data_IF_169841971266
#
_entry.id   IF_169841971266
#
_cell.length_a   1.000
_cell.length_b   1.000
_cell.length_c   1.000
_cell.angle_alpha   90.00
_cell.angle_beta   90.00
_cell.angle_gamma   90.00
#
_symmetry.space_group_name_H-M   'P 1'
#
loop_
_entity.id
_entity.type
_entity.pdbx_description
1 polymer ?
#
# COMPACT_ATOMS: atom_id res chain seq x y z
N UNK A 1 -20.56 -10.65 59.59
CA UNK A 1 -19.64 -11.90 60.51
C UNK A 1 -18.17 -11.79 59.95
N UNK A 2 -17.30 -12.24 60.45
CA UNK A 2 -15.65 -12.18 60.75
C UNK A 2 -14.83 -11.32 59.87
N UNK A 3 -14.25 -10.45 60.50
CA UNK A 3 -13.48 -10.15 61.89
C UNK A 3 -11.42 -10.63 61.21
N UNK A 4 -10.75 -10.01 60.91
CA UNK A 4 -9.54 -9.36 61.01
C UNK A 4 -8.56 -8.61 60.56
N UNK A 5 -8.63 -7.39 61.12
CA UNK A 5 -8.13 -6.96 62.03
C UNK A 5 -6.47 -7.08 62.46
N UNK A 6 -5.94 -5.89 62.15
CA UNK A 6 -4.89 -5.15 62.86
C UNK A 6 -3.58 -5.60 62.92
N UNK A 7 -2.83 -4.88 63.45
CA UNK A 7 -2.37 -3.12 63.80
C UNK A 7 -0.41 -2.63 63.70
N UNK A 8 -0.94 -1.30 64.01
CA UNK A 8 -0.04 -0.65 64.57
C UNK A 8 1.81 -0.44 64.74
N UNK A 9 2.34 0.28 64.44
CA UNK A 9 3.15 1.35 65.52
C UNK A 9 3.97 2.10 65.01
N UNK A 10 4.01 3.39 64.49
CA UNK A 10 4.95 4.40 65.10
C UNK A 10 6.42 4.60 65.65
N UNK A 11 7.23 5.55 64.56
CA UNK A 11 8.00 6.66 64.92
C UNK A 11 9.39 6.47 66.56
N UNK A 12 10.42 6.72 66.57
CA UNK A 12 11.30 8.10 65.81
C UNK A 12 12.58 8.27 65.80
N UNK A 13 13.13 9.11 64.86
CA UNK A 13 14.04 9.93 65.00
C UNK A 13 15.90 9.52 65.44
N UNK A 14 16.92 9.94 64.19
CA UNK A 14 17.64 10.67 64.69
C UNK A 14 19.21 9.69 65.67
N UNK A 15 20.09 9.16 64.51
CA UNK A 15 21.31 9.27 64.66
C UNK A 15 22.77 9.21 64.38
N UNK A 16 23.56 10.51 63.47
CA UNK A 16 24.45 10.69 62.77
C UNK A 16 25.33 9.38 62.84
N UNK A 17 26.01 9.06 62.07
CA UNK A 17 27.54 8.97 61.79
C UNK A 17 28.08 8.53 60.14
N UNK A 18 29.06 9.73 60.27
CA UNK A 18 30.00 9.69 59.01
C UNK A 18 31.08 8.32 58.81
N UNK A 19 30.69 7.75 58.07
CA UNK A 19 31.96 6.86 57.18
C UNK A 19 31.90 7.05 55.90
N UNK A 20 33.32 7.41 55.26
CA UNK A 20 33.95 7.68 53.92
C UNK A 20 33.39 7.20 52.62
N UNK A 21 33.07 8.12 51.96
CA UNK A 21 33.29 8.02 50.46
C UNK A 21 34.34 7.90 49.91
N UNK A 22 35.25 6.95 49.64
CA UNK A 22 36.27 6.97 48.83
C UNK A 22 35.93 5.21 47.80
N UNK A 23 35.43 5.64 46.54
CA UNK A 23 35.75 4.81 45.57
C UNK A 23 35.89 5.96 44.01
N UNK A 24 36.77 6.14 43.26
CA UNK A 24 37.04 7.00 42.51
C UNK A 24 35.95 6.04 41.01
N UNK A 25 35.86 7.21 40.72
CA UNK A 25 36.05 7.77 39.24
C UNK A 25 36.50 7.27 38.39
N UNK A 26 36.79 6.06 37.31
CA UNK A 26 36.54 6.13 36.24
C UNK A 26 35.63 5.24 35.17
N UNK A 27 35.38 6.30 34.50
CA UNK A 27 34.06 6.18 33.30
C UNK A 27 33.47 7.71 33.27
N UNK A 28 34.78 8.33 32.66
CA UNK A 28 34.52 9.77 31.36
C UNK A 28 35.72 9.86 31.30
N UNK A 29 35.36 9.53 29.42
CA UNK A 29 35.85 9.87 28.51
C UNK A 29 35.57 8.77 27.46
N UNK A 30 34.63 8.27 26.59
CA UNK A 30 34.59 8.13 24.90
C UNK A 30 33.13 8.87 24.19
N UNK A 31 33.23 9.89 24.88
CA UNK A 31 32.00 10.99 24.26
C UNK A 31 32.51 12.08 23.70
N UNK A 32 32.60 12.56 22.19
CA UNK A 32 33.62 13.59 21.95
C UNK A 32 34.53 13.44 21.57
N UNK A 33 34.85 13.06 20.10
CA UNK A 33 36.14 13.83 19.00
C UNK A 33 35.56 12.97 17.70
N UNK A 34 34.31 13.75 17.07
CA UNK A 34 34.52 13.96 15.24
C UNK A 34 33.59 15.44 15.01
N UNK A 35 34.47 16.38 15.76
CA UNK A 35 34.64 17.37 15.45
C UNK A 35 35.01 17.32 14.08
N UNK A 36 34.39 17.54 12.86
CA UNK A 36 35.00 17.93 11.54
C UNK A 36 33.69 18.94 11.64
N UNK A 37 34.44 20.08 11.38
CA UNK A 37 33.96 21.45 10.98
C UNK A 37 33.15 21.36 9.93
N UNK A 38 32.38 21.67 9.56
CA UNK A 38 31.33 21.66 8.07
C UNK A 38 31.03 23.16 8.12
N UNK A 39 32.48 24.17 7.79
CA UNK A 39 32.63 25.36 6.96
C UNK A 39 31.44 25.14 5.86
N UNK A 40 30.03 25.88 6.36
CA UNK A 40 29.38 26.40 5.31
C UNK A 40 29.85 27.43 4.06
N UNK A 41 30.33 26.70 3.14
CA UNK A 41 30.98 27.33 2.06
C UNK A 41 30.28 26.83 0.54
N UNK A 42 29.74 27.37 -0.10
CA UNK A 42 29.31 27.16 -1.57
C UNK A 42 29.28 25.40 -2.01
N UNK A 43 28.10 25.08 -2.24
CA UNK A 43 27.65 24.28 -2.37
C UNK A 43 27.53 23.98 -4.09
N UNK A 44 28.80 23.49 -4.64
CA UNK A 44 28.45 23.03 -6.35
C UNK A 44 28.40 21.13 -5.92
N UNK A 45 27.37 21.17 -6.34
CA UNK A 45 26.33 19.96 -6.36
C UNK A 45 27.32 18.79 -6.79
N UNK A 46 27.61 18.19 -5.58
CA UNK A 46 28.47 17.03 -5.94
C UNK A 46 27.90 15.53 -6.00
N UNK A 47 27.30 15.16 -7.67
CA UNK A 47 26.45 14.49 -7.61
C UNK A 47 27.79 13.09 -7.63
N UNK A 48 26.85 11.90 -6.82
CA UNK A 48 27.81 11.10 -6.59
C UNK A 48 28.27 10.04 -7.71
N UNK A 49 29.15 9.06 -7.92
CA UNK A 49 29.57 8.30 -9.07
C UNK A 49 28.33 7.39 -9.47
N UNK A 50 27.87 6.78 -8.36
CA UNK A 50 26.17 6.06 -9.21
C UNK A 50 25.20 7.15 -9.74
N UNK A 51 24.84 8.28 -9.02
CA UNK A 51 23.93 9.39 -9.41
C UNK A 51 24.23 9.85 -10.95
N UNK A 52 25.62 10.17 -11.46
CA UNK A 52 26.14 10.26 -12.66
C UNK A 52 25.97 9.29 -13.32
N UNK A 53 25.86 8.10 -13.02
CA UNK A 53 25.82 6.73 -13.91
C UNK A 53 24.20 6.59 -14.13
N UNK A 54 23.80 6.50 -13.28
CA UNK A 54 22.02 6.35 -13.16
C UNK A 54 21.61 7.34 -14.40
N UNK A 55 21.55 8.91 -13.87
CA UNK A 55 20.89 9.75 -14.23
C UNK A 55 21.94 9.45 -15.87
N UNK A 56 22.88 8.99 -16.32
CA UNK A 56 22.76 8.76 -17.96
C UNK A 56 22.77 7.91 -18.81
N UNK A 57 21.49 6.78 -17.88
CA UNK A 57 21.22 5.68 -17.99
C UNK A 57 19.76 5.98 -18.27
N UNK A 58 18.92 7.12 -17.27
CA UNK A 58 17.54 7.54 -17.77
C UNK A 58 17.26 8.30 -18.75
N UNK A 59 18.13 9.29 -18.88
CA UNK A 59 17.65 10.65 -19.62
C UNK A 59 18.07 10.64 -21.07
N UNK A 60 18.20 9.39 -21.60
CA UNK A 60 18.62 9.21 -23.30
C UNK A 60 19.10 9.89 -23.71
N UNK A 61 19.82 10.31 -23.21
CA UNK A 61 21.23 11.57 -24.26
C UNK A 61 20.32 12.92 -23.98
N UNK A 62 19.30 13.03 -23.16
CA UNK A 62 18.73 14.29 -23.23
C UNK A 62 20.29 15.37 -21.94
N UNK A 63 20.76 16.26 -22.71
CA UNK A 63 21.77 16.85 -21.45
C UNK A 63 20.89 18.08 -20.60
N UNK A 64 20.74 17.97 -19.69
CA UNK A 64 20.04 18.39 -18.88
C UNK A 64 20.43 18.62 -17.23
N UNK A 65 21.71 19.25 -17.22
CA UNK A 65 22.27 19.73 -15.83
C UNK A 65 21.26 20.43 -15.12
N UNK A 66 20.48 21.29 -15.86
CA UNK A 66 19.73 22.68 -14.93
C UNK A 66 18.46 22.04 -14.86
N UNK A 67 17.80 20.75 -15.10
CA UNK A 67 16.13 20.93 -14.91
C UNK A 67 16.81 19.45 -14.44
N UNK A 68 17.27 18.41 -14.23
CA UNK A 68 16.99 17.29 -13.37
C UNK A 68 18.62 17.19 -12.80
N UNK A 69 17.97 17.35 -11.12
CA UNK A 69 19.74 16.32 -10.51
C UNK A 69 19.05 15.37 -9.68
N UNK A 70 19.48 13.86 -10.00
CA UNK A 70 19.27 12.69 -9.24
C UNK A 70 19.22 12.77 -8.03
N UNK A 71 18.55 12.89 -6.96
CA UNK A 71 18.61 12.76 -5.41
C UNK A 71 19.31 11.08 -4.87
N UNK A 72 20.74 11.22 -5.26
CA UNK A 72 21.54 10.34 -4.56
C UNK A 72 22.20 10.77 -2.84
N UNK A 73 21.30 11.59 -2.13
CA UNK A 73 21.52 12.09 -1.33
C UNK A 73 20.87 11.52 0.43
N UNK A 74 21.38 10.85 1.00
CA UNK A 74 20.76 10.57 2.36
C UNK A 74 19.48 11.27 2.65
N UNK A 75 18.69 10.93 1.88
CA UNK A 75 17.29 11.41 2.40
C UNK A 75 16.53 10.99 3.99
N UNK A 76 17.20 9.84 4.89
CA UNK A 76 17.23 9.24 5.64
C UNK A 76 18.45 8.87 6.22
N UNK A 77 18.45 8.51 7.77
CA UNK A 77 20.07 7.76 8.17
C UNK A 77 20.13 6.52 7.80
N UNK A 78 19.39 5.97 7.24
CA UNK A 78 19.41 4.45 6.38
C UNK A 78 19.72 4.50 4.99
N UNK A 79 19.59 5.25 4.32
CA UNK A 79 20.08 5.63 2.94
C UNK A 79 19.65 6.86 2.01
N UNK A 80 19.94 6.49 0.53
CA UNK A 80 19.35 7.85 -0.30
C UNK A 80 18.04 7.46 -0.62
N UNK A 81 17.45 8.38 -1.43
CA UNK A 81 16.21 8.25 -2.28
C UNK A 81 16.05 7.00 -2.44
N UNK A 82 16.36 6.21 -3.18
CA UNK A 82 16.21 5.34 -4.33
C UNK A 82 16.72 4.21 -2.94
N UNK A 83 16.37 4.06 -1.83
CA UNK A 83 16.59 3.22 -0.53
C UNK A 83 14.91 3.09 -0.10
N UNK A 84 14.14 3.90 -0.76
CA UNK A 84 12.70 3.94 0.08
C UNK A 84 12.24 3.48 1.15
N UNK A 85 13.03 4.57 2.01
CA UNK A 85 13.02 4.42 3.41
C UNK A 85 11.47 4.78 4.03
N UNK A 86 10.98 4.18 4.80
CA UNK A 86 9.49 4.53 4.96
C UNK A 86 9.99 4.26 6.70
N UNK A 87 9.55 5.71 7.33
CA UNK A 87 9.81 5.60 9.04
C UNK A 87 8.54 5.46 9.04
N UNK A 88 7.33 6.05 8.70
CA UNK A 88 5.86 6.80 9.42
C UNK A 88 4.96 6.87 8.47
N UNK A 89 3.60 6.72 8.49
CA UNK A 89 2.81 7.14 7.81
C UNK A 89 2.62 8.32 7.07
N UNK A 90 2.90 9.27 7.98
CA UNK A 90 3.16 10.86 7.18
C UNK A 90 3.93 11.37 5.98
N UNK A 91 5.00 9.77 6.02
CA UNK A 91 6.06 10.01 4.77
C UNK A 91 5.49 9.50 3.47
N UNK A 92 4.16 9.29 3.71
CA UNK A 92 3.75 8.89 2.43
C UNK A 92 2.99 10.01 2.06
N UNK A 93 3.23 10.61 1.09
CA UNK A 93 2.08 11.78 0.45
C UNK A 93 1.09 11.46 -0.58
N UNK A 94 -0.27 11.47 -0.61
CA UNK A 94 -1.11 11.63 -1.12
C UNK A 94 -1.61 12.77 -2.18
N UNK A 95 -1.19 11.94 -3.40
CA UNK A 95 -1.23 12.85 -5.08
C UNK A 95 -2.83 12.07 -5.69
N UNK A 96 -3.04 12.90 -6.50
CA UNK A 96 -4.53 12.98 -6.80
C UNK A 96 -4.04 13.53 -8.43
N UNK A 97 -4.57 12.07 -9.15
CA UNK A 97 -4.03 12.51 -11.06
C UNK A 97 -4.82 14.02 -11.34
N UNK A 98 -4.16 14.05 -12.50
CA UNK A 98 -4.71 15.99 -12.69
C UNK A 98 -5.78 15.00 -13.68
N UNK A 99 -7.21 16.28 -13.40
CA UNK A 99 -8.24 16.20 -13.71
C UNK A 99 -8.66 16.49 -14.90
N UNK A 100 -9.47 16.23 -15.86
CA UNK A 100 -9.91 16.80 -17.33
C UNK A 100 -9.17 16.26 -18.29
N UNK A 101 -7.61 15.47 -18.29
CA UNK A 101 -6.99 14.79 -18.84
C UNK A 101 -6.66 12.95 -18.73
N UNK A 102 -6.39 12.85 -19.93
CA UNK A 102 -5.26 11.29 -19.66
C UNK A 102 -4.22 11.84 -19.03
N UNK A 103 -3.94 9.99 -17.88
CA UNK A 103 -2.64 10.49 -17.43
C UNK A 103 -2.39 9.21 -16.74
N UNK A 104 -1.05 8.71 -16.71
CA UNK A 104 -0.93 7.32 -15.92
C UNK A 104 0.06 7.21 -15.32
N UNK A 105 0.90 6.14 -14.69
CA UNK A 105 1.75 6.89 -13.40
C UNK A 105 1.49 4.76 -13.21
N UNK A 106 3.21 4.38 -13.40
CA UNK A 106 3.02 2.78 -12.74
C UNK A 106 3.33 2.46 -11.56
N UNK A 107 2.65 1.42 -11.06
CA UNK A 107 2.91 0.28 -9.84
C UNK A 107 4.03 -0.61 -9.96
N UNK A 108 5.17 -0.59 -9.96
CA UNK A 108 6.37 -1.08 -9.36
C UNK A 108 6.38 -1.94 -8.31
N UNK A 109 5.22 -2.02 -7.18
CA UNK A 109 5.33 -2.89 -6.17
C UNK A 109 5.72 -4.04 -5.85
N UNK A 110 4.69 -5.02 -6.76
CA UNK A 110 4.67 -6.09 -7.32
C UNK A 110 5.54 -6.86 -7.85
N UNK A 111 6.74 -5.79 -8.70
CA UNK A 111 7.44 -6.50 -9.47
C UNK A 111 8.74 -7.14 -8.86
N UNK A 112 9.70 -8.13 -9.87
CA UNK A 112 10.37 -9.08 -9.29
C UNK A 112 11.04 -10.07 -9.75
N UNK A 113 11.04 -11.23 -9.47
CA UNK A 113 10.89 -12.95 -10.13
C UNK A 113 10.02 -12.45 -11.99
N UNK A 114 10.59 -13.27 -12.57
CA UNK A 114 10.26 -13.77 -14.03
C UNK A 114 8.65 -14.72 -13.79
N UNK A 115 8.70 -14.79 -12.67
CA UNK A 115 7.08 -15.73 -13.18
C UNK A 115 6.20 -14.72 -11.83
N UNK A 116 4.94 -15.15 -12.56
CA UNK A 116 3.98 -14.39 -11.54
C UNK A 116 3.91 -14.91 -10.06
N UNK A 117 3.79 -13.68 -8.69
CA UNK A 117 3.75 -13.68 -7.62
C UNK A 117 2.43 -13.29 -7.10
N UNK A 118 2.36 -13.45 -5.93
CA UNK A 118 0.66 -12.93 -4.90
C UNK A 118 -0.14 -14.34 -5.31
N UNK A 119 -1.78 -14.23 -4.77
CA UNK A 119 -2.34 -14.87 -4.98
C UNK A 119 -3.66 -15.25 -5.59
N UNK A 120 -3.61 -14.52 -6.70
CA UNK A 120 -4.24 -14.44 -8.14
C UNK A 120 -3.66 -15.12 -8.97
N UNK A 121 -4.30 -16.25 -9.43
CA UNK A 121 -2.92 -17.28 -10.65
C UNK A 121 -3.76 -16.26 -12.04
N UNK A 122 -4.44 -15.21 -11.89
CA UNK A 122 -4.24 -13.87 -13.24
C UNK A 122 -3.55 -12.91 -13.45
N UNK A 123 -2.41 -13.35 -12.34
CA UNK A 123 -1.53 -12.18 -11.93
C UNK A 123 -0.67 -12.30 -13.25
N UNK A 124 0.10 -11.71 -13.42
CA UNK A 124 1.25 -10.92 -15.15
C UNK A 124 2.38 -11.18 -14.66
N UNK A 125 3.54 -12.10 -15.12
CA UNK A 125 4.95 -11.74 -15.17
C UNK A 125 5.45 -10.96 -15.15
N UNK A 126 5.98 -10.09 -13.75
CA UNK A 126 6.44 -8.75 -13.57
C UNK A 126 7.81 -8.39 -13.58
N UNK A 127 8.62 -9.33 -14.09
CA UNK A 127 9.81 -9.35 -14.19
C UNK A 127 10.77 -7.83 -13.42
N UNK A 128 12.03 -7.97 -12.96
CA UNK A 128 12.71 -7.02 -12.17
C UNK A 128 14.03 -7.49 -12.57
N UNK A 129 14.61 -6.97 -13.64
CA UNK A 129 16.18 -7.59 -14.01
C UNK A 129 17.07 -6.35 -14.26
N UNK A 130 18.18 -6.95 -13.35
CA UNK A 130 19.25 -5.84 -13.07
C UNK A 130 20.44 -5.72 -14.10
N UNK A 131 20.29 -5.10 -14.78
CA UNK A 131 21.37 -4.41 -15.70
C UNK A 131 23.06 -4.88 -15.20
N UNK A 132 23.91 -4.81 -16.45
CA UNK A 132 25.27 -5.90 -16.30
C UNK A 132 26.03 -4.83 -15.16
N UNK A 133 25.74 -3.54 -15.67
CA UNK A 133 26.44 -2.83 -14.52
C UNK A 133 26.43 -2.33 -13.54
N UNK A 134 25.02 -3.35 -12.84
CA UNK A 134 24.35 -3.28 -11.54
C UNK A 134 23.66 -1.82 -11.13
N UNK A 135 23.69 -1.03 -12.13
CA UNK A 135 23.09 0.63 -11.75
C UNK A 135 21.79 0.51 -11.86
N UNK A 136 20.86 0.08 -12.88
CA UNK A 136 19.54 -0.02 -12.97
C UNK A 136 19.09 -1.35 -13.44
N UNK A 137 17.67 -1.16 -12.45
CA UNK A 137 17.10 -2.42 -13.07
C UNK A 137 15.63 -2.21 -13.43
N UNK A 138 15.61 -2.94 -14.66
CA UNK A 138 14.71 -2.58 -15.98
C UNK A 138 13.21 -3.15 -15.49
N UNK A 139 12.32 -3.04 -14.67
CA UNK A 139 11.01 -3.67 -13.98
C UNK A 139 10.05 -3.70 -14.86
N UNK A 140 9.22 -4.56 -15.41
CA UNK A 140 8.21 -4.28 -15.37
C UNK A 140 6.77 -4.23 -14.54
N UNK A 141 6.02 -3.71 -14.98
CA UNK A 141 5.04 -2.47 -14.11
C UNK A 141 3.98 -2.61 -14.71
N UNK A 142 2.60 -2.34 -13.94
CA UNK A 142 1.31 -2.14 -13.97
C UNK A 142 1.52 -0.93 -14.56
N UNK A 143 0.42 -0.37 -15.70
CA UNK A 143 0.43 1.05 -16.08
C UNK A 143 -0.85 1.04 -15.61
N UNK A 144 -1.13 1.92 -14.63
CA UNK A 144 -2.52 2.44 -14.04
C UNK A 144 -2.89 3.55 -14.88
N UNK A 145 -3.90 4.08 -15.72
CA UNK A 145 -4.11 5.32 -16.09
C UNK A 145 -5.40 5.52 -15.68
N UNK A 146 -5.76 7.04 -15.85
CA UNK A 146 -6.52 7.77 -15.13
C UNK A 146 -8.49 7.16 -16.04
N UNK A 147 -8.06 6.71 -17.29
CA UNK A 147 -9.49 6.00 -18.35
C UNK A 147 -10.01 4.62 -17.42
N UNK A 148 -8.80 3.97 -16.92
CA UNK A 148 -9.53 2.99 -16.13
C UNK A 148 -9.34 3.16 -14.73
N UNK A 149 -9.05 4.13 -14.47
CA UNK A 149 -9.01 4.56 -12.68
C UNK A 149 -9.05 5.90 -12.13
N UNK A 150 -9.96 5.87 -11.74
CA UNK A 150 -10.52 8.13 -11.52
C UNK A 150 -9.50 8.66 -11.26
N UNK A 151 -9.82 9.89 -11.02
CA UNK A 151 -8.24 10.45 -10.84
C UNK A 151 -8.47 11.37 -9.62
N UNK A 152 -9.85 10.57 -8.90
CA UNK A 152 -10.14 11.03 -7.82
C UNK A 152 -9.50 10.13 -6.73
N UNK A 153 -8.90 8.78 -7.20
CA UNK A 153 -8.01 7.86 -6.51
C UNK A 153 -6.79 8.08 -5.90
N UNK A 154 -6.43 8.53 -4.65
CA UNK A 154 -4.89 9.21 -4.83
C UNK A 154 -3.80 7.81 -5.03
N UNK A 155 -2.89 8.25 -5.50
CA UNK A 155 -1.36 7.41 -5.69
C UNK A 155 -0.60 8.57 -3.98
N UNK A 156 0.15 7.40 -4.22
CA UNK A 156 1.24 7.56 -2.74
C UNK A 156 2.49 7.73 -3.17
N UNK A 157 3.11 8.63 -2.58
CA UNK A 157 4.59 8.94 -2.87
C UNK A 157 5.28 9.41 -1.43
N UNK A 158 6.08 8.52 -1.39
CA UNK A 158 7.32 8.68 0.28
C UNK A 158 8.14 9.66 -0.16
N UNK A 159 8.18 10.84 0.78
CA UNK A 159 8.85 11.80 0.49
C UNK A 159 10.51 11.50 0.53
N UNK A 160 10.74 10.71 1.24
CA UNK A 160 12.00 10.11 1.63
C UNK A 160 12.66 9.28 0.07
N UNK A 161 11.91 8.83 -0.55
CA UNK A 161 12.08 8.64 -1.88
C UNK A 161 12.16 9.33 -3.25
N UNK A 162 11.76 10.51 -3.20
CA UNK A 162 11.90 11.20 -4.46
C UNK A 162 13.06 11.31 -4.82
N UNK A 163 13.29 11.29 -6.43
CA UNK A 163 14.34 10.99 -7.14
C UNK A 163 14.74 12.27 -7.89
N UNK A 164 14.20 13.34 -7.89
CA UNK A 164 14.51 14.07 -8.24
C UNK A 164 15.05 15.59 -6.99
N UNK A 165 16.27 15.93 -6.70
CA UNK A 165 16.57 16.33 -5.69
C UNK A 165 15.84 17.93 -5.48
N UNK A 166 15.79 18.51 -6.29
CA UNK A 166 15.43 20.03 -6.35
C UNK A 166 14.00 20.21 -6.23
N UNK A 167 13.10 18.95 -6.53
CA UNK A 167 11.95 18.80 -6.43
C UNK A 167 11.71 18.10 -4.58
N UNK A 168 12.67 17.06 -4.26
CA UNK A 168 12.41 17.00 -2.92
C UNK A 168 12.93 18.06 -1.73
N UNK A 169 13.63 19.16 -2.16
CA UNK A 169 13.88 19.78 -1.33
C UNK A 169 13.09 20.92 -1.46
N UNK A 170 12.31 21.47 -2.48
CA UNK A 170 10.73 22.08 -2.54
C UNK A 170 9.84 21.50 -1.74
N UNK A 171 9.79 19.90 -1.92
CA UNK A 171 8.48 19.48 -0.98
C UNK A 171 8.66 19.31 0.35
N UNK A 172 9.99 19.00 0.88
CA UNK A 172 10.21 18.62 2.29
C UNK A 172 10.35 20.43 3.13
N UNK A 173 10.43 21.24 2.01
CA UNK A 173 10.06 22.65 2.81
C UNK A 173 8.62 23.28 2.94
N UNK A 174 8.24 22.89 2.08
CA UNK A 174 6.65 22.86 2.09
C UNK A 174 5.53 21.94 3.06
N UNK A 175 5.79 20.51 2.86
CA UNK A 175 5.92 19.16 3.47
C UNK A 175 6.07 19.29 4.93
N UNK A 176 7.54 19.72 5.23
CA UNK A 176 8.13 19.38 6.45
C UNK A 176 9.28 18.05 5.95
N UNK A 177 10.10 17.72 6.53
CA UNK A 177 11.07 16.81 5.90
C UNK A 177 10.47 14.94 6.43
N UNK A 178 9.21 15.08 7.13
CA UNK A 178 8.36 14.10 7.48
C UNK A 178 6.91 14.19 7.27
N UNK A 179 6.33 15.03 6.06
CA UNK A 179 5.64 15.21 5.18
C UNK A 179 4.32 15.57 6.18
N UNK A 180 4.34 15.80 7.57
CA UNK A 180 3.56 16.23 8.69
C UNK A 180 2.74 17.05 8.24
N UNK A 181 2.90 18.22 7.41
CA UNK A 181 2.14 19.42 7.27
C UNK A 181 0.92 19.22 5.84
N UNK A 182 1.22 17.76 4.84
CA UNK A 182 0.82 17.67 3.48
C UNK A 182 -0.07 16.71 4.32
N UNK A 183 -0.02 15.89 5.17
CA UNK A 183 -1.23 14.91 6.10
C UNK A 183 -2.33 14.92 5.86
N UNK A 184 -2.57 16.46 6.23
CA UNK A 184 -3.96 16.64 6.27
C UNK A 184 -5.07 16.51 4.47
N UNK A 185 -4.05 16.68 3.13
CA UNK A 185 -4.31 17.20 2.15
C UNK A 185 -4.81 18.36 1.76
N UNK A 186 -4.83 19.35 2.85
CA UNK A 186 -4.99 21.22 2.10
C UNK A 186 -4.03 21.38 1.68
N UNK A 187 -2.53 21.22 1.80
CA UNK A 187 -1.48 21.14 1.11
C UNK A 187 -1.27 20.74 0.28
N UNK A 188 -1.23 21.06 -1.24
CA UNK A 188 -0.51 19.86 -2.25
C UNK A 188 0.95 20.06 -2.13
N UNK A 189 1.38 18.85 -1.94
CA UNK A 189 2.80 18.52 -2.13
C UNK A 189 3.66 19.07 -3.56
N UNK A 190 4.31 19.44 -3.56
CA UNK A 190 5.40 19.91 -4.92
C UNK A 190 5.93 18.80 -6.28
N UNK A 191 5.80 17.40 -4.75
CA UNK A 191 6.40 15.99 -5.84
C UNK A 191 5.21 15.88 -6.68
N UNK A 192 3.66 16.31 -6.15
CA UNK A 192 2.64 15.51 -6.55
C UNK A 192 2.53 16.30 -8.35
N UNK A 193 2.69 17.70 -7.89
CA UNK A 193 2.62 18.69 -9.40
C UNK A 193 3.41 18.22 -10.23
N UNK A 194 4.87 17.59 -9.68
CA UNK A 194 5.81 17.62 -10.79
C UNK A 194 5.85 15.89 -11.14
N UNK A 195 5.38 15.27 -10.72
CA UNK A 195 4.81 13.87 -11.21
C UNK A 195 3.40 14.60 -12.29
N UNK A 196 2.32 14.95 -11.95
CA UNK A 196 1.03 15.16 -12.43
C UNK A 196 1.66 15.45 -13.68
N UNK A 197 2.29 16.79 -14.10
CA UNK A 197 2.76 17.21 -15.57
C UNK A 197 3.79 16.92 -15.54
N UNK A 198 4.54 15.53 -15.13
CA UNK A 198 5.54 15.16 -16.33
C UNK A 198 7.06 15.73 -16.62
N UNK A 199 7.41 16.93 -14.93
CA UNK A 199 8.95 17.19 -14.64
C UNK A 199 9.15 16.62 -13.76
N UNK A 200 9.24 15.49 -13.46
CA UNK A 200 9.70 14.72 -12.06
C UNK A 200 11.20 14.38 -12.47
N UNK A 201 11.19 13.47 -14.03
CA UNK A 201 12.05 12.91 -14.64
C UNK A 201 11.71 13.82 -16.20
N UNK A 202 12.80 14.29 -16.66
CA UNK A 202 12.49 14.51 -17.91
C UNK A 202 12.97 13.34 -18.84
N UNK A 203 11.63 13.31 -19.67
CA UNK A 203 11.36 12.25 -20.99
C UNK A 203 10.81 10.93 -20.51
N UNK A 204 10.48 10.53 -19.16
CA UNK A 204 9.26 9.99 -19.01
C UNK A 204 7.96 9.97 -19.36
N UNK A 205 8.01 8.66 -19.62
CA UNK A 205 6.30 8.71 -19.93
C UNK A 205 5.16 8.84 -18.91
N UNK A 206 5.43 8.07 -17.63
CA UNK A 206 5.19 7.94 -16.37
C UNK A 206 6.42 7.92 -15.23
N UNK A 207 5.50 7.97 -14.18
CA UNK A 207 6.78 7.87 -13.19
C UNK A 207 6.17 6.68 -12.14
N UNK A 208 6.83 6.29 -11.59
CA UNK A 208 6.64 4.54 -10.19
C UNK A 208 5.95 5.54 -9.22
N UNK A 209 5.28 5.17 -9.30
CA UNK A 209 4.53 5.48 -7.20
C UNK A 209 3.62 4.45 -6.79
N UNK A 210 3.55 4.31 -5.14
CA UNK A 210 2.50 3.76 -4.66
C UNK A 210 1.24 3.61 -5.14
N UNK A 211 0.25 2.50 -5.20
CA UNK A 211 -0.98 2.84 -5.45
C UNK A 211 -1.58 1.31 -4.75
N UNK A 212 -2.84 1.60 -3.74
CA UNK A 212 -3.46 0.33 -3.38
C UNK A 212 -3.91 -0.74 -4.34
N UNK A 213 -3.91 -0.07 -5.24
CA UNK A 213 -4.63 -0.83 -6.67
C UNK A 213 -3.59 -2.29 -6.75
N UNK A 214 -4.41 -3.39 -7.19
CA UNK A 214 -4.28 -5.16 -7.25
C UNK A 214 -3.75 -5.36 -5.41
N UNK A 215 -3.48 -4.95 -4.09
CA UNK A 215 -3.38 -5.23 -3.07
C UNK A 215 -4.44 -6.82 -2.41
N UNK A 216 -5.18 -6.69 -3.51
CA UNK A 216 -6.03 -8.16 -2.68
C UNK A 216 -5.78 -9.36 -3.64
N UNK A 217 -5.07 -8.76 -4.62
CA UNK A 217 -4.11 -9.72 -5.88
C UNK A 217 -2.91 -10.51 -5.38
N UNK A 218 -2.14 -9.76 -4.48
CA UNK A 218 -1.36 -10.04 -3.59
C UNK A 218 -0.60 -10.30 -2.48
N UNK A 219 -2.00 -9.78 -1.45
CA UNK A 219 -1.77 -10.34 -0.37
C UNK A 219 -3.41 -11.18 -0.03
N UNK A 220 -3.51 -12.34 0.47
CA UNK A 220 -4.85 -12.94 1.20
C UNK A 220 -5.18 -12.19 2.56
N UNK A 221 -7.12 -12.48 2.51
CA UNK A 221 -7.29 -11.81 3.58
C UNK A 221 -6.76 -12.88 4.45
N UNK A 222 -6.38 -13.60 5.08
CA UNK A 222 -5.72 -13.85 5.94
C UNK A 222 -4.35 -13.24 6.37
N UNK A 223 -3.36 -12.89 5.45
CA UNK A 223 -2.35 -12.09 5.38
C UNK A 223 -2.33 -11.15 6.06
N UNK A 224 -3.99 -10.34 5.90
CA UNK A 224 -4.28 -9.05 5.86
C UNK A 224 -5.02 -9.12 7.50
N UNK A 225 -5.58 -9.88 7.41
CA UNK A 225 -6.13 -10.15 9.09
C UNK A 225 -4.89 -10.16 10.02
N UNK A 226 -3.90 -10.99 9.56
CA UNK A 226 -2.84 -11.39 10.90
C UNK A 226 -1.28 -10.43 10.25
N UNK A 227 -1.90 -9.24 9.58
CA UNK A 227 -1.03 -8.35 9.81
C UNK A 227 0.63 -8.74 9.18
N UNK A 228 0.44 -10.10 8.31
CA UNK A 228 1.63 -10.70 7.69
C UNK A 228 1.45 -10.08 6.15
N UNK A 229 1.34 -9.16 6.14
CA UNK A 229 1.44 -8.49 4.57
C UNK A 229 2.84 -8.61 3.92
N UNK A 230 3.96 -8.56 4.54
CA UNK A 230 5.46 -8.35 3.69
C UNK A 230 6.20 -9.53 4.45
N UNK A 231 7.36 -9.72 3.19
CA UNK A 231 8.68 -9.98 3.53
C UNK A 231 9.46 -9.41 4.00
N UNK A 232 10.12 -9.60 5.32
CA UNK A 232 11.12 -8.91 5.69
C UNK A 232 12.66 -9.52 4.98
N UNK A 233 13.42 -9.13 4.89
CA UNK A 233 15.00 -9.57 4.13
C UNK A 233 15.95 -8.26 4.53
N UNK A 234 16.97 -8.71 5.96
CA UNK A 234 17.92 -8.63 6.84
C UNK A 234 18.81 -9.33 6.37
N UNK A 235 20.07 -8.48 6.18
CA UNK A 235 21.54 -8.31 6.84
C UNK A 235 21.86 -10.26 5.89
N UNK A 236 21.44 -11.37 6.72
CA UNK A 236 22.15 -13.03 6.12
C UNK A 236 21.22 -12.65 5.19
N UNK A 237 20.12 -12.23 4.75
CA UNK A 237 19.46 -12.38 3.65
C UNK A 237 19.09 -10.86 2.71
N UNK A 238 20.03 -10.43 3.39
CA UNK A 238 19.80 -8.72 2.46
C UNK A 238 20.73 -8.91 1.19
N UNK A 239 20.32 -8.48 -0.20
CA UNK A 239 20.80 -8.40 -1.32
C UNK A 239 20.52 -6.91 -1.97
N UNK A 240 20.72 -6.58 -3.41
CA UNK A 240 20.84 -5.62 -4.01
C UNK A 240 18.77 -5.99 -4.20
N UNK A 241 18.23 -4.53 -4.70
CA UNK A 241 16.88 -4.39 -4.83
C UNK A 241 16.36 -3.01 -5.58
N UNK A 242 15.90 -3.08 -6.63
CA UNK A 242 15.58 -1.92 -6.88
C UNK A 242 14.55 -1.12 -6.04
N UNK A 243 15.27 0.09 -6.37
CA UNK A 243 14.19 1.18 -5.83
C UNK A 243 13.30 2.06 -6.21
N UNK A 244 12.19 1.37 -6.72
CA UNK A 244 11.36 1.97 -8.17
C UNK A 244 10.56 2.75 -7.74
N UNK A 245 10.18 3.23 -6.51
CA UNK A 245 9.72 4.68 -6.66
C UNK A 245 10.15 5.97 -7.21
N UNK A 246 9.39 6.67 -7.35
CA UNK A 246 9.73 7.50 -8.44
C UNK A 246 10.79 7.52 -9.74
N UNK A 247 10.68 6.29 -9.89
CA UNK A 247 11.49 5.91 -10.78
C UNK A 247 10.88 6.29 -12.16
N UNK A 248 11.95 6.80 -13.67
CA UNK A 248 11.30 7.30 -14.74
C UNK A 248 10.65 5.87 -15.25
N UNK A 249 9.12 5.77 -15.86
CA UNK A 249 9.25 4.64 -16.75
C UNK A 249 8.42 4.81 -18.03
N UNK A 250 8.60 3.87 -19.05
CA UNK A 250 8.00 4.16 -20.73
C UNK A 250 6.92 3.12 -20.93
N UNK A 251 6.53 3.05 -22.06
CA UNK A 251 5.61 2.64 -22.34
C UNK A 251 6.12 1.75 -22.86
N UNK A 252 6.04 0.69 -23.21
CA UNK A 252 6.48 -0.73 -24.30
C UNK A 252 5.63 -1.23 -25.37
N UNK A 253 4.47 -0.87 -25.03
CA UNK A 253 3.13 -1.35 -25.48
C UNK A 253 2.52 -2.91 -25.57
N UNK A 254 3.36 -3.56 -24.57
CA UNK A 254 2.98 -4.50 -23.94
C UNK A 254 1.56 -4.67 -23.04
N UNK A 255 0.85 -5.73 -23.47
CA UNK A 255 -0.36 -5.70 -22.12
C UNK A 255 -0.06 -7.31 -21.55
N UNK A 256 -0.91 -7.61 -20.70
CA UNK A 256 -1.40 -8.89 -19.72
C UNK A 256 -2.05 -9.94 -20.64
N UNK A 257 -2.59 -11.03 -19.71
CA UNK A 257 -3.24 -11.65 -21.04
C UNK A 257 -4.81 -10.98 -20.16
N UNK A 258 -4.80 -10.24 -19.45
CA UNK A 258 -6.27 -9.80 -19.08
C UNK A 258 -6.32 -8.20 -19.63
N UNK A 259 -5.41 -7.93 -20.97
CA UNK A 259 -5.28 -6.83 -21.92
C UNK A 259 -4.84 -5.44 -20.77
N UNK A 260 -4.56 -5.28 -19.86
CA UNK A 260 -3.95 -4.35 -18.98
C UNK A 260 -2.73 -4.33 -19.75
N UNK A 261 -2.16 -2.59 -19.51
CA UNK A 261 -1.42 -2.30 -20.37
C UNK A 261 0.11 -2.47 -19.43
N UNK A 262 0.83 -2.97 -19.76
CA UNK A 262 2.25 -3.06 -19.24
C UNK A 262 3.19 -1.52 -19.37
N UNK A 263 3.90 -1.38 -18.74
CA UNK A 263 5.12 -0.47 -18.54
C UNK A 263 7.13 -1.26 -18.33
N UNK A 264 7.62 -0.17 -18.67
CA UNK A 264 9.12 -0.55 -18.33
C UNK A 264 9.91 0.59 -17.50
N UNK A 265 10.15 0.19 -16.52
CA UNK A 265 10.67 1.26 -15.27
C UNK A 265 12.08 1.46 -15.03
N UNK A 266 12.91 2.44 -15.03
CA UNK A 266 14.52 2.09 -14.85
C UNK A 266 14.66 2.32 -13.90
N UNK A 267 14.21 1.38 -12.88
CA UNK A 267 14.95 1.63 -11.49
C UNK A 267 16.17 1.93 -10.61
N UNK A 268 16.69 2.92 -9.96
CA UNK A 268 17.74 2.56 -9.24
C UNK A 268 17.41 1.59 -8.04
N UNK A 269 18.82 1.00 -7.88
CA UNK A 269 19.45 -0.52 -7.28
C UNK A 269 20.21 0.22 -5.64
N UNK A 270 19.59 -0.46 -4.67
CA UNK A 270 20.31 -0.19 -3.44
C UNK A 270 20.67 -1.64 -3.11
N UNK A 271 21.76 -1.75 -1.87
CA UNK A 271 22.53 -2.73 -1.56
C UNK A 271 22.12 -2.57 -0.01
N UNK A 272 20.94 -3.25 0.48
CA UNK A 272 20.40 -3.20 1.57
C UNK A 272 19.36 -3.75 2.33
N UNK A 273 19.28 -4.09 3.79
CA UNK A 273 17.73 -4.17 4.36
C UNK A 273 16.69 -3.87 3.13
N UNK A 274 15.48 -4.47 2.91
CA UNK A 274 14.25 -4.29 2.49
C UNK A 274 13.26 -5.25 2.84
N UNK A 275 11.95 -5.00 2.37
CA UNK A 275 10.91 -5.75 2.35
C UNK A 275 10.09 -5.67 1.58
N UNK A 276 9.22 -7.41 1.19
CA UNK A 276 9.33 -7.45 0.02
C UNK A 276 7.18 -6.94 0.41
N UNK A 277 6.58 -6.49 -0.66
CA UNK A 277 5.15 -6.16 0.00
C UNK A 277 3.91 -7.00 -0.56
N UNK A 278 4.82 -8.52 -0.14
CA UNK A 278 3.92 -9.65 -0.49
C UNK A 278 4.32 -10.27 0.36
N UNK A 279 3.64 -11.64 1.80
CA UNK A 279 3.78 -12.53 2.60
C UNK A 279 4.62 -14.05 2.16
N UNK A 280 5.15 -14.20 2.87
CA UNK A 280 6.12 -15.11 2.49
C UNK A 280 6.87 -15.93 1.33
N UNK A 281 7.35 -14.66 0.85
CA UNK A 281 8.11 -14.91 -0.75
C UNK A 281 9.92 -15.36 -0.25
N UNK A 282 10.75 -15.42 -0.99
CA UNK A 282 12.03 -16.04 -0.91
C UNK A 282 12.99 -14.36 -1.12
N UNK A 283 14.02 -14.30 -0.09
CA UNK A 283 14.38 -13.03 -0.53
C UNK A 283 15.37 -12.36 -1.90
N UNK A 284 15.70 -13.94 -2.11
CA UNK A 284 16.25 -14.13 -3.96
C UNK A 284 14.97 -14.13 -4.84
N UNK A 285 14.82 -13.18 -5.47
CA UNK A 285 14.27 -13.12 -6.50
C UNK A 285 14.23 -14.00 -7.59
N UNK A 286 15.47 -14.92 -7.60
CA UNK A 286 15.52 -15.84 -8.97
C UNK A 286 15.36 -16.86 -7.97
N UNK A 287 15.02 -17.19 -6.95
CA UNK A 287 14.65 -18.21 -6.34
C UNK A 287 12.83 -18.54 -6.07
N UNK A 288 12.04 -19.79 -6.64
CA UNK A 288 11.50 -20.17 -6.72
C UNK A 288 10.68 -20.10 -5.31
N UNK A 289 9.22 -20.05 -5.35
CA UNK A 289 8.71 -19.93 -4.37
C UNK A 289 8.49 -21.12 -2.97
N UNK A 290 8.21 -21.00 -1.73
CA UNK A 290 9.25 -21.80 -0.60
C UNK A 290 7.95 -23.47 -0.96
N UNK A 291 7.21 -23.31 -1.98
CA UNK A 291 5.86 -23.93 -2.06
C UNK A 291 6.08 -25.17 -2.81
N UNK A 292 7.63 -25.08 -3.91
CA UNK A 292 7.94 -25.69 -4.43
C UNK A 292 8.92 -26.77 -4.32
N UNK A 293 8.30 -28.40 -4.00
CA UNK A 293 9.13 -29.47 -3.48
C UNK A 293 10.34 -29.52 -4.45
N UNK A 294 11.52 -28.65 -3.75
CA UNK A 294 12.68 -29.04 -3.83
C UNK A 294 13.43 -28.02 -2.96
N UNK A 295 13.58 -29.18 -2.12
CA UNK A 295 14.98 -29.39 -0.68
C UNK A 295 16.55 -29.69 -2.04
N UNK A 296 16.94 -28.74 -2.69
CA UNK A 296 18.26 -29.27 -3.19
C UNK A 296 18.78 -28.65 -4.05
N UNK A 297 20.34 -28.11 -3.37
CA UNK A 297 21.73 -27.74 -3.93
C UNK A 297 21.71 -25.87 -3.03
N UNK A 298 21.63 -26.04 -2.18
CA UNK A 298 23.01 -25.13 -1.34
C UNK A 298 24.14 -25.63 -1.82
N UNK A 299 25.00 -25.12 -3.04
CA UNK A 299 26.15 -24.98 -3.41
C UNK A 299 26.53 -24.91 -5.01
N UNK A 300 27.18 -23.62 -4.78
CA UNK A 300 28.20 -22.53 -6.28
C UNK A 300 27.10 -22.08 -6.64
N UNK A 301 26.94 -20.83 -6.75
CA UNK A 301 27.65 -20.18 -8.08
C UNK A 301 27.86 -18.02 -7.69
N UNK A 302 29.05 -17.97 -7.72
CA UNK A 302 29.16 -16.60 -7.91
C UNK A 302 29.06 -15.96 -9.08
N UNK A 303 28.06 -14.83 -9.52
CA UNK A 303 27.79 -14.07 -10.51
C UNK A 303 26.46 -15.07 -11.57
N UNK A 304 25.21 -14.15 -11.40
CA UNK A 304 24.77 -12.66 -11.73
C UNK A 304 23.08 -13.21 -11.06
N UNK A 305 23.04 -12.46 -10.10
CA UNK A 305 21.24 -12.65 -9.86
C UNK A 305 20.92 -11.57 -11.10
N UNK A 306 20.18 -12.19 -11.84
CA UNK A 306 19.11 -11.48 -12.87
C UNK A 306 18.22 -10.72 -12.62
N UNK A 307 17.61 -11.30 -11.44
CA UNK A 307 16.18 -10.29 -11.42
C UNK A 307 16.43 -9.95 -9.34
N UNK A 308 16.07 -8.65 -9.51
CA UNK A 308 16.12 -7.89 -7.92
C UNK A 308 14.56 -7.89 -7.64
N UNK A 309 14.34 -7.88 -6.49
CA UNK A 309 13.03 -7.25 -5.84
C UNK A 309 12.35 -5.70 -5.94
N UNK A 310 11.13 -5.12 -6.88
CA UNK A 310 10.94 -3.90 -6.30
C UNK A 310 10.74 -3.70 -4.55
N UNK A 311 11.22 -3.36 -3.94
CA UNK A 311 11.15 -3.09 -2.54
C UNK A 311 11.12 -1.88 -1.88
N UNK A 312 10.99 -1.89 -0.93
CA UNK A 312 11.01 -0.39 0.26
C UNK A 312 11.46 -0.94 1.64
N UNK A 313 12.14 -0.24 2.21
CA UNK A 313 12.10 -0.48 3.90
C UNK A 313 11.62 0.09 5.03
N UNK A 314 11.04 -0.71 5.94
CA UNK A 314 10.23 -0.03 7.25
C UNK A 314 11.48 -0.18 8.11
N UNK A 315 12.76 0.39 8.95
CA UNK A 315 13.61 0.40 10.02
C UNK A 315 12.99 0.33 11.13
N UNK A 316 11.73 0.49 11.43
CA UNK A 316 11.07 0.19 12.95
C UNK A 316 10.58 -1.20 12.87
N UNK A 317 10.62 -1.95 11.64
CA UNK A 317 9.98 -3.25 11.61
C UNK A 317 8.55 -3.08 11.26
N UNK A 318 7.86 -4.13 11.06
CA UNK A 318 6.39 -4.42 10.45
C UNK A 318 6.25 -4.10 9.36
N UNK A 319 5.10 -3.96 8.40
CA UNK A 319 4.72 -3.80 7.39
C UNK A 319 5.08 -2.45 6.99
N UNK A 320 4.97 -2.39 5.66
CA UNK A 320 4.89 -0.32 5.53
C UNK A 320 3.28 -0.44 5.38
N UNK A 321 2.88 0.53 5.94
CA UNK A 321 1.09 0.74 5.93
C UNK A 321 0.92 1.64 5.27
N UNK A 322 -0.33 1.90 5.15
CA UNK A 322 -0.80 3.14 3.32
C UNK A 322 -1.46 4.47 5.21
N UNK A 323 -0.77 5.35 4.35
CA UNK A 323 -1.73 6.86 5.55
C UNK A 323 -3.07 6.48 5.90
N UNK A 324 -3.67 6.87 7.49
CA UNK A 324 -4.53 6.70 7.92
C UNK A 324 -5.58 7.77 6.84
N UNK A 325 -7.11 7.06 6.78
CA UNK A 325 -8.01 7.99 6.04
C UNK A 325 -8.18 7.31 4.19
N UNK A 326 -6.77 6.61 4.08
CA UNK A 326 -6.88 5.98 3.15
C UNK A 326 -7.48 4.28 2.94
N UNK A 327 -8.71 4.30 3.22
CA UNK A 327 -9.37 2.75 3.57
C UNK A 327 -8.91 1.97 1.91
N UNK A 328 -8.93 0.83 2.08
CA UNK A 328 -9.66 -0.01 1.17
C UNK A 328 -11.03 -0.63 1.00
N UNK A 329 -11.57 -0.67 0.22
CA UNK A 329 -12.66 -1.11 0.03
C UNK A 329 -12.73 -2.53 0.26
N UNK A 330 -13.98 -3.11 1.03
CA UNK A 330 -14.19 -4.25 1.59
C UNK A 330 -13.10 -5.28 1.74
N UNK A 331 -12.19 -4.69 2.65
CA UNK A 331 -11.18 -5.10 3.36
C UNK A 331 -11.40 -5.26 4.79
N UNK A 332 -11.42 -6.07 5.51
CA UNK A 332 -11.90 -6.74 7.05
C UNK A 332 -11.38 -5.90 8.23
N UNK A 333 -12.03 -5.35 8.86
CA UNK A 333 -11.57 -4.42 10.24
C UNK A 333 -11.72 -3.05 9.45
N UNK A 334 -10.13 -2.56 10.51
CA UNK A 334 -9.76 -1.24 10.68
C UNK A 334 -9.38 -0.08 9.61
N UNK A 335 -9.10 -1.42 8.83
CA UNK A 335 -8.52 -1.10 7.50
C UNK A 335 -9.28 -1.13 6.36
N UNK A 336 -10.70 -1.37 6.22
CA UNK A 336 -12.11 -1.30 5.50
C UNK A 336 -12.42 0.11 5.26
N UNK A 337 -12.77 0.72 4.25
CA UNK A 337 -13.81 1.71 4.12
C UNK A 337 -14.85 1.45 5.14
N UNK A 338 -15.10 2.49 5.48
CA UNK A 338 -16.76 2.60 5.76
C UNK A 338 -18.09 2.10 5.13
N UNK A 339 -19.26 2.33 5.51
CA UNK A 339 -19.87 1.68 4.73
C UNK A 339 -20.42 2.92 3.84
N UNK A 340 -21.30 2.96 2.89
CA UNK A 340 -21.86 3.92 2.24
C UNK A 340 -22.56 5.05 3.18
N UNK A 341 -22.82 6.26 3.23
CA UNK A 341 -23.38 7.44 3.89
C UNK A 341 -23.35 8.54 3.16
N UNK A 342 -25.24 8.66 3.47
CA UNK A 342 -25.49 10.02 2.02
C UNK A 342 -25.08 11.46 2.58
N UNK A 343 -24.44 11.22 3.44
CA UNK A 343 -24.36 12.57 4.53
C UNK A 343 -22.53 13.25 4.26
N UNK A 344 -21.95 12.36 3.75
CA UNK A 344 -20.22 12.12 3.59
C UNK A 344 -19.79 12.33 2.15
N UNK A 345 -19.15 13.11 1.63
CA UNK A 345 -18.97 14.24 0.20
C UNK A 345 -18.53 13.06 -0.06
N UNK A 346 -19.28 11.79 -0.43
CA UNK A 346 -18.54 10.26 -1.33
C UNK A 346 -18.28 11.10 -2.79
N UNK A 347 -17.34 10.41 -3.33
CA UNK A 347 -17.15 10.74 -4.78
C UNK A 347 -17.99 10.07 -5.58
N UNK A 348 -18.94 10.80 -6.46
CA UNK A 348 -19.57 10.06 -7.33
C UNK A 348 -18.92 9.97 -8.66
N UNK A 349 -18.77 8.49 -8.90
CA UNK A 349 -18.24 8.20 -10.37
C UNK A 349 -19.06 8.59 -11.27
N UNK A 350 -18.29 8.46 -12.45
CA UNK A 350 -19.00 8.85 -13.75
C UNK A 350 -20.16 7.77 -14.31
N UNK A 351 -20.94 8.26 -15.04
CA UNK A 351 -22.67 8.00 -15.28
C UNK A 351 -22.17 6.56 -16.18
N UNK A 352 -21.04 6.77 -16.90
CA UNK A 352 -20.41 5.65 -17.97
C UNK A 352 -19.83 4.22 -17.56
N UNK A 353 -19.19 4.43 -15.83
CA UNK A 353 -18.46 3.10 -14.91
C UNK A 353 -19.81 3.06 -14.30
N UNK A 354 -20.98 3.88 -14.09
CA UNK A 354 -22.17 3.01 -12.87
C UNK A 354 -22.83 2.03 -13.88
N UNK A 355 -23.42 3.06 -14.66
CA UNK A 355 -23.89 1.97 -16.15
C UNK A 355 -23.44 0.46 -16.29
N UNK A 356 -22.07 0.58 -16.16
CA UNK A 356 -21.44 -0.95 -16.20
C UNK A 356 -21.48 -1.63 -14.86
N UNK A 357 -21.39 -0.59 -13.59
CA UNK A 357 -21.94 -1.51 -12.23
C UNK A 357 -23.24 -2.00 -12.05
N UNK A 358 -24.18 -0.87 -12.46
CA UNK A 358 -25.55 -1.63 -12.10
C UNK A 358 -25.80 -2.28 -13.67
N UNK A 359 -25.44 -2.86 -14.98
CA UNK A 359 -25.39 -4.13 -15.50
C UNK A 359 -24.42 -5.20 -14.86
N UNK A 360 -23.56 -5.36 -14.47
CA UNK A 360 -23.03 -6.15 -13.58
C UNK A 360 -23.73 -6.89 -12.21
N UNK A 361 -24.46 -5.83 -11.54
CA UNK A 361 -25.35 -6.50 -10.72
C UNK A 361 -27.04 -7.13 -11.38
N UNK A 362 -27.00 -6.40 -12.21
CA UNK A 362 -28.68 -6.92 -12.93
C UNK A 362 -27.99 -8.38 -13.50
N UNK A 363 -27.08 -8.36 -14.05
CA UNK A 363 -26.67 -9.37 -15.17
C UNK A 363 -25.55 -10.02 -13.95
N UNK A 364 -25.82 -10.29 -12.55
CA UNK A 364 -24.96 -11.19 -11.93
C UNK A 364 -25.17 -12.27 -11.83
N UNK A 365 -24.09 -13.49 -11.19
CA UNK A 365 -24.64 -14.76 -11.06
C UNK A 365 -25.71 -15.04 -10.51
N UNK A 366 -26.79 -15.81 -11.45
CA UNK A 366 -28.56 -15.57 -10.42
C UNK A 366 -28.11 -17.34 -9.50
N UNK A 367 -27.95 -17.62 -8.57
CA UNK A 367 -28.72 -18.90 -7.81
C UNK A 367 -29.39 -18.72 -7.80
N UNK A 368 -30.85 -20.03 -7.93
CA UNK A 368 -31.81 -20.07 -7.35
C UNK A 368 -32.94 -18.67 -6.89
N UNK A 369 -32.77 -18.06 -8.48
CA UNK A 369 -33.02 -16.34 -9.08
C UNK A 369 -32.55 -15.32 -8.09
N UNK A 370 -31.64 -15.21 -7.36
CA UNK A 370 -30.85 -14.54 -6.31
C UNK A 370 -30.39 -13.78 -6.99
N UNK A 371 -29.86 -12.18 -7.22
CA UNK A 371 -28.38 -11.82 -8.20
C UNK A 371 -27.35 -11.66 -6.70
N UNK A 372 -26.64 -12.39 -7.23
CA UNK A 372 -25.09 -12.55 -6.17
C UNK A 372 -24.74 -11.55 -5.60
N UNK A 373 -24.62 -10.39 -6.98
CA UNK A 373 -24.03 -9.52 -6.39
C UNK A 373 -24.61 -8.68 -5.46
N UNK A 374 -25.82 -8.55 -5.28
CA UNK A 374 -26.82 -7.72 -4.44
C UNK A 374 -26.88 -8.26 -2.96
N UNK A 375 -27.16 -9.65 -2.84
CA UNK A 375 -27.20 -10.63 -1.68
C UNK A 375 -25.29 -10.59 -1.09
N UNK A 376 -24.41 -10.14 -1.82
CA UNK A 376 -23.71 -10.10 -1.17
C UNK A 376 -22.95 -8.91 -1.05
N UNK A 377 -23.18 -7.67 -1.78
CA UNK A 377 -23.24 -6.81 -1.28
C UNK A 377 -24.00 -6.22 0.35
N UNK A 378 -24.68 -7.07 0.54
CA UNK A 378 -25.93 -6.28 1.51
C UNK A 378 -24.72 -6.95 3.01
N UNK A 379 -24.25 -8.10 2.77
CA UNK A 379 -23.84 -8.96 3.36
C UNK A 379 -22.47 -8.86 4.16
N UNK A 380 -21.71 -8.63 2.98
CA UNK A 380 -20.26 -9.08 3.25
C UNK A 380 -19.45 -8.08 3.99
N UNK A 381 -18.95 -7.05 3.97
CA UNK A 381 -18.53 -6.10 4.88
C UNK A 381 -19.26 -6.02 5.72
N UNK A 382 -20.58 -6.16 6.30
CA UNK A 382 -21.10 -6.07 8.02
C UNK A 382 -20.72 -7.39 8.51
N UNK A 383 -20.51 -8.67 8.07
CA UNK A 383 -19.85 -10.21 8.30
C UNK A 383 -18.41 -10.04 8.57
N UNK A 384 -17.59 -9.11 7.72
CA UNK A 384 -16.40 -8.75 8.13
C UNK A 384 -16.15 -7.81 9.17
N UNK A 385 -16.82 -7.25 9.74
CA UNK A 385 -16.39 -6.16 10.43
C UNK A 385 -16.58 -4.94 10.28
N UNK A 386 -16.75 -4.43 9.18
CA UNK A 386 -17.34 -3.10 8.80
C UNK A 386 -18.22 -2.40 9.23
N UNK A 387 -17.92 -1.63 9.45
CA UNK A 387 -19.39 -0.86 10.02
C UNK A 387 -19.75 -1.08 12.08
N UNK A 388 -18.87 -1.80 12.19
CA UNK A 388 -19.06 -2.84 13.43
C UNK A 388 -18.24 -1.96 14.48
N UNK A 389 -19.03 -1.64 15.80
CA UNK A 389 -18.21 -1.15 16.97
C UNK A 389 -17.47 -2.14 17.72
N UNK A 390 -16.72 -1.28 19.05
CA UNK A 390 -15.60 -2.29 19.50
C UNK A 390 -16.27 -3.29 20.08
N UNK A 391 -17.42 -3.81 20.12
CA UNK A 391 -18.38 -5.36 20.38
C UNK A 391 -17.84 -6.48 19.81
N UNK A 392 -17.57 -5.98 18.20
CA UNK A 392 -17.88 -7.03 17.38
C UNK A 392 -16.74 -8.40 17.72
N UNK A 393 -17.87 -9.51 17.59
CA UNK A 393 -17.06 -11.16 18.04
C UNK A 393 -18.17 -11.99 17.70
N UNK A 394 -18.82 -12.15 16.55
CA UNK A 394 -19.44 -12.94 15.87
C UNK A 394 -18.12 -14.43 15.86
N UNK A 395 -19.06 -15.31 15.72
CA UNK A 395 -18.39 -16.47 15.74
C UNK A 395 -17.58 -16.56 14.25
N UNK A 396 -16.52 -17.11 14.26
CA UNK A 396 -16.00 -17.71 12.82
C UNK A 396 -17.03 -18.35 11.91
N UNK A 397 -17.67 -19.41 12.12
CA UNK A 397 -18.59 -20.25 12.02
C UNK A 397 -19.54 -19.74 10.83
N UNK A 398 -20.35 -18.80 12.23
CA UNK A 398 -21.78 -18.05 11.73
C UNK A 398 -20.99 -16.80 10.70
N UNK A 399 -19.97 -16.70 10.14
CA UNK A 399 -19.43 -15.57 9.90
C UNK A 399 -19.45 -16.33 8.17
N UNK A 400 -18.62 -17.44 8.05
CA UNK A 400 -18.67 -18.43 7.08
C UNK A 400 -19.62 -18.85 6.41
N UNK A 401 -21.10 -19.44 7.52
CA UNK A 401 -22.16 -19.82 6.84
C UNK A 401 -22.81 -18.70 5.74
N UNK A 402 -22.90 -17.10 7.03
CA UNK A 402 -23.48 -16.02 6.14
C UNK A 402 -22.52 -15.71 4.53
N UNK A 403 -21.46 -15.68 5.05
CA UNK A 403 -20.60 -15.27 3.31
C UNK A 403 -21.16 -16.23 2.74
N UNK A 404 -20.56 -17.86 3.14
CA UNK A 404 -20.95 -19.00 2.08
C UNK A 404 -22.37 -18.95 0.98
N UNK A 405 -23.68 -18.03 2.21
CA UNK A 405 -24.90 -18.67 1.76
C UNK A 405 -24.92 -17.10 0.71
N UNK A 406 -24.54 -15.84 1.02
CA UNK A 406 -24.33 -14.65 0.51
C UNK A 406 -23.86 -14.64 -1.09
N UNK A 407 -22.45 -14.86 -0.92
CA UNK A 407 -21.96 -14.39 -1.75
C UNK A 407 -21.50 -15.63 -2.87
N UNK A 408 -21.85 -16.84 -2.78
CA UNK A 408 -21.96 -18.03 -3.19
C UNK A 408 -22.07 -17.48 -4.69
N UNK A 409 -21.24 -18.64 -5.24
CA UNK A 409 -20.80 -17.90 -6.99
C UNK A 409 -20.44 -16.58 -7.28
N UNK A 410 -19.75 -15.52 -6.26
CA UNK A 410 -19.21 -14.15 -6.46
C UNK A 410 -18.00 -13.91 -7.52
N UNK A 411 -17.32 -15.39 -7.96
CA UNK A 411 -16.39 -15.43 -8.20
C UNK A 411 -16.57 -15.63 -9.82
N UNK A 412 -17.80 -16.06 -10.24
CA UNK A 412 -18.49 -15.88 -11.47
C UNK A 412 -19.08 -14.88 -12.18
N UNK A 413 -19.25 -13.66 -11.46
CA UNK A 413 -19.75 -12.40 -11.58
C UNK A 413 -19.26 -11.47 -12.66
N UNK A 414 -19.40 -11.16 -13.93
CA UNK A 414 -18.88 -10.16 -14.48
C UNK A 414 -18.96 -8.66 -13.87
N UNK A 415 -17.23 -8.27 -14.58
CA UNK A 415 -17.02 -6.73 -13.98
C UNK A 415 -17.36 -6.58 -12.49
N UNK A 416 -16.52 -7.64 -12.12
CA UNK A 416 -16.05 -7.45 -10.32
C UNK A 416 -15.70 -6.17 -10.01
N UNK A 417 -14.37 -5.70 -10.90
CA UNK A 417 -13.60 -5.20 -11.01
C UNK A 417 -13.91 -3.30 -11.15
N UNK A 418 -15.22 -3.40 -11.69
CA UNK A 418 -15.66 -2.18 -12.07
C UNK A 418 -16.54 -1.86 -10.43
N UNK A 419 -16.88 -2.92 -9.95
CA UNK A 419 -17.50 -2.24 -8.42
C UNK A 419 -16.42 -2.33 -7.68
N UNK A 420 -15.40 -2.88 -7.50
CA UNK A 420 -14.04 -2.51 -6.29
C UNK A 420 -13.69 -1.14 -6.80
N UNK A 421 -13.76 -0.89 -8.10
CA UNK A 421 -13.38 0.14 -8.37
C UNK A 421 -14.14 1.14 -7.96
N UNK A 422 -15.54 1.09 -8.46
CA UNK A 422 -16.18 2.60 -8.15
C UNK A 422 -16.37 2.67 -6.05
N UNK A 423 -16.32 1.45 -5.82
CA UNK A 423 -16.20 1.48 -3.80
C UNK A 423 -14.61 2.30 -3.34
N UNK A 424 -13.43 2.28 -4.26
CA UNK A 424 -12.53 2.77 -4.20
C UNK A 424 -12.26 4.03 -4.66
N UNK A 425 -13.68 4.69 -5.36
CA UNK A 425 -13.74 5.89 -5.86
C UNK A 425 -14.76 6.79 -5.00
N UNK A 426 -16.10 5.81 -4.43
CA UNK A 426 -16.62 6.28 -3.39
C UNK A 426 -15.94 6.53 -2.11
N UNK A 427 -14.92 5.61 -1.57
CA UNK A 427 -14.24 5.82 -0.40
C UNK A 427 -15.21 4.89 0.76
N UNK A 428 -15.97 3.99 0.10
CA UNK A 428 -16.55 3.28 0.95
C UNK A 428 -16.79 1.64 0.76
N UNK A 429 -16.93 0.92 1.86
CA UNK A 429 -17.17 -0.78 1.59
C UNK A 429 -18.49 -1.05 0.93
N UNK A 430 -18.73 -2.13 0.58
CA UNK A 430 -19.73 -2.53 -0.39
C UNK A 430 -21.05 -1.55 -0.52
N UNK A 431 -20.64 -0.70 -1.13
CA UNK A 431 -21.32 0.58 -1.67
C UNK A 431 -21.44 0.81 -3.09
N UNK A 432 -21.16 0.20 -4.02
CA UNK A 432 -21.05 0.21 -5.53
C UNK A 432 -22.42 0.78 -5.81
N UNK A 433 -23.08 -0.64 -5.59
CA UNK A 433 -24.99 -0.15 -6.08
C UNK A 433 -25.91 1.16 -5.66
N UNK A 434 -25.21 1.31 -4.23
CA UNK A 434 -25.92 2.59 -3.65
C UNK A 434 -25.33 3.90 -4.17
N UNK A 435 -23.87 4.08 -4.59
CA UNK A 435 -23.20 5.13 -4.76
C UNK A 435 -24.01 5.41 -6.56
N UNK A 436 -24.32 3.97 -7.11
CA UNK A 436 -24.39 4.02 -8.62
C UNK A 436 -26.04 4.26 -8.69
N UNK A 437 -26.72 4.02 -7.85
CA UNK A 437 -28.41 4.03 -7.63
C UNK A 437 -28.88 2.92 -8.82
N UNK A 438 -28.19 1.92 -8.16
CA UNK A 438 -28.70 0.44 -9.19
C UNK A 438 -30.17 0.21 -8.86
N UNK A 439 -31.07 0.21 -9.07
CA UNK A 439 -32.27 -0.13 -8.36
C UNK A 439 -33.00 -1.81 -9.40
N UNK A 440 -32.29 -2.50 -10.01
CA UNK A 440 -32.64 -3.52 -10.64
C UNK A 440 -32.80 -5.00 -9.66
N UNK A 441 -33.30 -4.62 -8.39
CA UNK A 441 -33.14 -5.72 -7.41
C UNK A 441 -34.67 -6.44 -7.97
N UNK A 442 -34.47 -8.30 -8.10
CA UNK A 442 -35.53 -8.61 -8.25
C UNK A 442 -36.30 -9.30 -6.83
N UNK A 443 -37.54 -9.40 -6.96
CA UNK A 443 -38.77 -9.53 -5.77
C UNK A 443 -37.66 -11.03 -4.71
N UNK A 444 -37.22 -12.21 -5.55
CA UNK A 444 -36.36 -13.16 -4.63
C UNK A 444 -35.05 -12.86 -3.98
N UNK A 445 -34.35 -11.63 -4.68
CA UNK A 445 -33.53 -11.40 -4.13
C UNK A 445 -33.24 -10.38 -2.87
N UNK A 446 -34.17 -9.67 -3.10
CA UNK A 446 -34.80 -8.64 -1.73
C UNK A 446 -35.62 -9.29 -0.32
N UNK A 447 -36.15 -10.69 -0.98
CA UNK A 447 -36.79 -11.86 0.14
C UNK A 447 -35.43 -12.03 0.82
N UNK A 448 -34.33 -12.40 -0.41
CA UNK A 448 -33.04 -12.96 0.37
C UNK A 448 -32.22 -12.19 1.32
N UNK A 449 -32.20 -11.13 0.49
CA UNK A 449 -31.64 -9.89 1.08
C UNK A 449 -32.12 -9.53 2.88
N UNK A 450 -33.25 -9.49 3.09
CA UNK A 450 -34.38 -9.69 4.06
C UNK A 450 -33.67 -10.86 5.01
N UNK A 451 -34.12 -11.69 4.61
CA UNK A 451 -33.36 -13.05 5.68
C UNK A 451 -31.82 -13.24 6.01
N UNK A 452 -31.10 -12.60 4.64
CA UNK A 452 -29.88 -12.61 5.26
C UNK A 452 -29.53 -11.59 6.39
N UNK A 453 -30.36 -10.53 6.14
CA UNK A 453 -30.57 -9.30 6.94
C UNK A 453 -30.98 -9.70 9.00
N UNK A 454 -31.84 -10.88 8.88
CA UNK A 454 -31.97 -11.33 10.15
C UNK A 454 -31.04 -12.50 10.50
N UNK A 455 -30.15 -13.43 9.50
CA UNK A 455 -29.75 -14.15 10.20
C UNK A 455 -28.30 -13.33 10.34
N UNK A 456 -28.16 -11.87 9.75
CA UNK A 456 -27.11 -11.46 10.23
C UNK A 456 -27.52 -10.78 12.18
N UNK A 457 -27.96 -10.72 12.30
CA UNK A 457 -28.86 -10.24 13.78
C UNK A 457 -28.71 -11.20 14.76
N UNK A 458 -29.19 -12.27 14.23
CA UNK A 458 -29.41 -13.87 15.24
C UNK A 458 -27.82 -14.21 15.47
N UNK A 459 -26.59 -13.97 14.65
CA UNK A 459 -25.43 -13.89 14.83
C UNK A 459 -24.55 -13.30 15.82
N UNK A 460 -25.81 -11.67 15.75
CA UNK A 460 -25.30 -10.60 16.54
C UNK A 460 -24.27 -9.55 16.05
N UNK A 461 -24.79 -9.25 14.54
CA UNK A 461 -24.05 -8.60 13.27
C UNK A 461 -24.94 -7.72 12.79
N UNK A 462 -24.44 -6.26 13.01
CA UNK A 462 -25.28 -5.69 12.97
C UNK A 462 -25.28 -5.37 11.20
N UNK A 463 -26.54 -5.43 10.40
CA UNK A 463 -26.43 -5.45 9.20
C UNK A 463 -26.33 -3.91 8.06
N UNK A 464 -26.00 -4.00 7.26
CA UNK A 464 -26.05 -2.55 6.22
C UNK A 464 -27.05 -1.68 6.58
N UNK A 465 -28.53 -2.44 6.45
CA UNK A 465 -29.83 -1.45 6.40
C UNK A 465 -29.94 -1.05 7.93
N UNK A 466 -29.10 -1.59 9.11
CA UNK A 466 -29.55 -0.95 10.21
C UNK A 466 -28.59 -0.13 10.54
N UNK A 467 -27.05 -0.05 9.69
CA UNK A 467 -26.27 1.22 9.99
C UNK A 467 -26.76 2.46 9.19
N UNK A 468 -26.89 2.10 8.12
CA UNK A 468 -27.11 3.21 7.00
C UNK A 468 -28.65 2.75 5.78
N UNK A 469 -29.47 2.11 6.17
CA UNK A 469 -30.55 2.39 5.71
C UNK A 469 -30.65 2.04 3.89
N UNK A 470 -29.62 1.15 3.80
CA UNK A 470 -29.30 0.50 2.71
C UNK A 470 -29.63 -1.01 2.30
N UNK A 471 -29.84 -1.60 1.40
CA UNK A 471 -29.97 -3.11 1.22
C UNK A 471 -30.81 -3.50 2.75
N UNK A 472 -32.17 -3.53 2.67
CA UNK A 472 -32.84 -3.90 3.68
C UNK A 472 -33.25 -4.89 3.64
N UNK A 473 -33.97 -4.64 1.83
CA UNK A 473 -34.54 -6.14 1.59
C UNK A 473 -36.13 -5.99 1.90
N UNK A 474 -37.00 -6.91 1.57
CA UNK A 474 -38.42 -6.46 1.49
C UNK A 474 -39.08 -8.22 1.93
N UNK A 475 -39.79 -7.70 3.21
CA UNK A 475 -40.80 -9.36 3.23
C UNK A 475 -41.83 -9.46 2.72
N UNK A 476 -41.66 -10.50 1.71
CA UNK A 476 -43.51 -10.78 0.87
C UNK A 476 -44.65 -11.26 1.41
#
# INVERSE_FOLDING_TARGET
>A
MKIKLLNCWNIPSSFYFLVSVTLMLTFTNDLVAMDKTYKAGNSAKNISNYGKRYSKDILRGIKISDVYSFNDTDTTRFGPAYANIWLEKSNFLACLPPGGRQFSYALCYYSGPDQPTGNDPDNPSLPCTLSRDGVVANCTCYELSTELISPKIPYYVDINAISNLDIYQQTIEVCGKDGLKCASGDIVPPVCDAINVNLLVPGADAISVFSPIFIQNYQSPQDIASGNTSTSCKRKNAALYAGCMTAPCYTTGEKDAQGRNLMECKCPVYDGPFQIGQSDQNCDANDPPTNALSKSMANTRKRHSKNVWSAAYNPNGGPIEIPDGACVPDLPGSKGCELYDDSNSIINPDEAICSKVCSSYDNSTVISDTQVGYSCDATLCTTLGIGQGDNFNPSASDQIQLLGKACDGISKMSGMDQILLVEALAGCSCCASQVCGCDSINSQTNQEIYNLNQEQRDAHITPQCDINNTLCGENE
#
